data_IF_439028406966
#
_entry.id   IF_439028406966
#
_cell.length_a   1.000
_cell.length_b   1.000
_cell.length_c   1.000
_cell.angle_alpha   90.00
_cell.angle_beta   90.00
_cell.angle_gamma   90.00
#
_symmetry.space_group_name_H-M   'P 1'
#
loop_
_entity.id
_entity.type
_entity.pdbx_description
1 polymer ?
#
# COMPACT_ATOMS: atom_id res chain seq x y z
N UNK A 1 -33.97 3.82 -22.05
CA UNK A 1 -33.16 3.05 -21.79
C UNK A 1 -32.03 3.54 -21.87
N UNK A 2 -31.16 3.30 -20.16
CA UNK A 2 -29.90 4.51 -20.59
C UNK A 2 -28.85 2.97 -20.40
N UNK A 3 -28.28 3.49 -21.68
CA UNK A 3 -26.51 1.91 -22.33
C UNK A 3 -26.06 2.31 -20.84
N UNK A 4 -25.79 1.64 -20.35
CA UNK A 4 -25.02 1.35 -19.31
C UNK A 4 -23.32 1.58 -20.01
N UNK A 5 -22.30 2.28 -20.31
CA UNK A 5 -20.97 2.51 -20.84
C UNK A 5 -20.57 1.53 -20.14
N UNK A 6 -20.00 0.15 -20.94
CA UNK A 6 -18.88 -0.20 -20.46
C UNK A 6 -18.08 0.46 -20.07
N UNK A 7 -17.41 -0.07 -18.12
CA UNK A 7 -16.28 0.78 -17.85
C UNK A 7 -14.89 0.60 -17.85
N UNK A 8 -14.27 1.89 -18.37
CA UNK A 8 -13.16 2.27 -19.21
C UNK A 8 -12.02 0.81 -18.80
N UNK A 9 -11.35 0.12 -19.81
CA UNK A 9 -10.51 -0.81 -19.64
C UNK A 9 -9.38 -0.14 -18.68
N UNK A 10 -8.94 0.84 -18.74
CA UNK A 10 -7.68 1.44 -17.49
C UNK A 10 -8.06 1.93 -16.45
N UNK A 11 -9.00 2.77 -16.62
CA UNK A 11 -9.85 2.95 -14.94
C UNK A 11 -10.28 1.75 -13.99
N UNK A 12 -10.70 0.24 -14.79
CA UNK A 12 -11.14 -0.89 -14.51
C UNK A 12 -9.45 -1.61 -14.08
N UNK A 13 -8.64 -1.60 -14.80
CA UNK A 13 -7.41 -1.91 -14.65
C UNK A 13 -6.75 -1.59 -13.43
N UNK A 14 -6.66 0.14 -12.89
CA UNK A 14 -6.12 1.41 -11.78
C UNK A 14 -7.01 0.46 -10.74
N UNK A 15 -8.47 0.38 -10.89
CA UNK A 15 -9.37 -0.41 -9.41
C UNK A 15 -8.42 -1.86 -9.08
N UNK A 16 -8.10 -2.47 -10.53
CA UNK A 16 -7.28 -4.08 -9.35
C UNK A 16 -6.47 -3.98 -9.25
N UNK A 17 -5.89 -3.18 -9.42
CA UNK A 17 -4.48 -3.05 -8.87
C UNK A 17 -4.46 -2.13 -7.30
N UNK A 18 -5.06 -1.33 -6.97
CA UNK A 18 -5.93 -0.85 -6.08
C UNK A 18 -6.63 -1.80 -4.90
N UNK A 19 -7.11 -2.35 -5.40
CA UNK A 19 -7.89 -3.42 -4.82
C UNK A 19 -6.66 -5.14 -4.21
N UNK A 20 -5.95 -4.84 -4.82
CA UNK A 20 -5.01 -6.25 -4.53
C UNK A 20 -3.83 -4.93 -3.55
N UNK A 21 -3.72 -3.96 -3.66
CA UNK A 21 -2.97 -3.59 -2.47
C UNK A 21 -3.56 -3.58 -1.16
N UNK A 22 -5.64 -2.94 -1.50
CA UNK A 22 -6.36 -3.35 -0.14
C UNK A 22 -6.19 -4.58 0.60
N UNK A 23 -6.36 -5.35 -0.31
CA UNK A 23 -6.15 -7.16 0.04
C UNK A 23 -4.68 -7.22 0.99
N UNK A 24 -3.73 -7.03 0.28
CA UNK A 24 -2.45 -6.98 1.22
C UNK A 24 -2.34 -6.24 2.34
N UNK A 25 -3.31 -5.33 2.32
CA UNK A 25 -2.95 -4.49 3.70
C UNK A 25 -3.88 -4.98 4.68
N UNK A 26 -4.95 -5.27 4.38
CA UNK A 26 -6.05 -6.16 5.19
C UNK A 26 -5.14 -7.40 5.68
N UNK A 27 -5.07 -8.05 4.86
CA UNK A 27 -3.74 -9.66 5.63
C UNK A 27 -2.78 -9.00 6.43
N UNK A 28 -1.87 -8.03 5.96
CA UNK A 28 -1.08 -8.07 7.22
C UNK A 28 -1.40 -7.18 8.34
N UNK A 29 -2.36 -6.58 8.29
CA UNK A 29 -3.46 -5.83 9.19
C UNK A 29 -3.89 -6.70 10.18
N UNK A 30 -4.53 -8.30 9.67
CA UNK A 30 -4.70 -9.23 10.56
C UNK A 30 -4.10 -10.52 10.98
N UNK A 31 -2.72 -10.07 10.09
CA UNK A 31 -1.91 -11.16 10.94
C UNK A 31 -1.44 -10.85 12.32
N UNK A 32 -0.79 -12.26 12.73
CA UNK A 32 0.06 -12.27 13.84
C UNK A 32 1.08 -12.92 13.80
N UNK A 33 1.91 -12.43 13.99
CA UNK A 33 3.78 -12.59 14.21
C UNK A 33 3.93 -13.03 15.67
N UNK A 34 3.75 -14.29 15.72
CA UNK A 34 4.00 -15.06 16.96
C UNK A 34 5.24 -16.00 17.14
N UNK A 35 5.73 -16.23 16.14
CA UNK A 35 6.84 -16.91 15.35
C UNK A 35 7.80 -16.48 14.45
N UNK A 36 9.29 -16.99 14.47
CA UNK A 36 9.70 -16.72 12.57
C UNK A 36 9.15 -17.96 11.80
N UNK A 37 8.47 -18.68 12.07
CA UNK A 37 7.82 -19.56 11.31
C UNK A 37 6.49 -18.64 10.62
N UNK A 38 5.85 -18.55 11.66
CA UNK A 38 4.37 -17.88 11.43
C UNK A 38 4.95 -16.52 10.17
N UNK A 39 6.27 -15.82 10.44
CA UNK A 39 6.91 -14.43 10.07
C UNK A 39 7.07 -14.90 8.27
N UNK A 40 7.70 -15.94 7.83
CA UNK A 40 8.21 -16.57 6.66
C UNK A 40 6.60 -16.95 5.91
N UNK A 41 5.64 -17.46 6.76
CA UNK A 41 4.16 -17.26 6.31
C UNK A 41 3.96 -16.70 5.24
N UNK A 42 3.88 -15.23 6.88
CA UNK A 42 3.34 -14.12 6.20
C UNK A 42 3.97 -13.33 5.23
N UNK A 43 6.30 -13.29 5.35
CA UNK A 43 6.63 -13.03 3.91
C UNK A 43 6.36 -13.83 2.93
N UNK A 44 5.65 -14.76 2.52
CA UNK A 44 5.48 -15.87 1.27
C UNK A 44 4.04 -15.02 0.96
N UNK A 45 3.05 -15.03 1.46
CA UNK A 45 2.08 -14.49 1.34
C UNK A 45 2.06 -13.21 0.82
N UNK A 46 3.20 -12.05 1.37
CA UNK A 46 3.08 -10.64 1.22
C UNK A 46 3.75 -10.77 -0.14
N UNK A 47 5.11 -11.75 -0.25
CA UNK A 47 5.36 -12.10 -1.85
C UNK A 47 4.44 -12.25 -3.09
N UNK A 48 3.08 -12.84 -2.73
CA UNK A 48 2.55 -13.50 -3.20
C UNK A 48 1.57 -12.16 -4.06
N UNK A 49 1.34 -11.17 -3.34
CA UNK A 49 0.71 -10.31 -3.79
C UNK A 49 1.16 -8.92 -4.74
N UNK A 50 2.62 -8.89 -4.20
CA UNK A 50 3.26 -8.10 -5.10
C UNK A 50 3.63 -8.91 -6.53
N UNK A 51 4.12 -10.05 -6.28
CA UNK A 51 3.75 -10.58 -7.86
C UNK A 51 2.90 -10.54 -8.87
N UNK A 52 1.40 -10.50 -7.98
CA UNK A 52 0.53 -11.07 -8.61
C UNK A 52 0.10 -9.10 -9.21
N UNK A 53 0.20 -7.54 -8.35
CA UNK A 53 0.75 -6.21 -8.33
C UNK A 53 1.67 -6.20 -9.89
N UNK A 54 2.76 -6.63 -9.84
CA UNK A 54 3.57 -6.81 -10.88
C UNK A 54 3.23 -7.20 -12.37
N UNK A 55 2.60 -8.10 -12.41
CA UNK A 55 1.46 -8.91 -13.53
C UNK A 55 0.48 -8.01 -13.68
N UNK A 56 -0.15 -6.80 -12.90
CA UNK A 56 -1.31 -6.23 -13.09
C UNK A 56 -0.61 -5.00 -13.89
N UNK A 57 0.56 -4.52 -13.64
CA UNK A 57 1.06 -3.57 -13.89
C UNK A 57 1.63 -3.93 -15.36
N UNK A 58 2.52 -5.02 -15.39
CA UNK A 58 2.45 -5.77 -16.86
C UNK A 58 1.47 -5.39 -17.77
N UNK A 59 0.63 -5.91 -17.57
CA UNK A 59 -1.17 -5.98 -18.47
C UNK A 59 -1.46 -4.53 -18.86
N UNK A 60 -1.40 -3.62 -17.73
CA UNK A 60 -1.93 -2.41 -17.85
C UNK A 60 -0.72 -1.46 -19.21
N UNK A 61 0.60 -1.68 -18.52
CA UNK A 61 1.57 -1.32 -19.56
C UNK A 61 1.01 -1.63 -21.03
N UNK A 62 1.18 -3.03 -21.44
CA UNK A 62 0.71 -3.68 -22.52
C UNK A 62 -0.25 -3.48 -23.24
N UNK A 63 -1.33 -2.64 -22.52
CA UNK A 63 -2.85 -2.27 -22.72
C UNK A 63 -2.64 -0.84 -23.33
N UNK A 64 -1.90 0.24 -22.32
CA UNK A 64 -1.15 1.34 -22.63
C UNK A 64 -0.80 1.58 -23.42
N UNK A 65 0.46 0.56 -24.69
CA UNK A 65 0.92 1.12 -25.81
C UNK A 65 0.33 0.34 -27.01
N UNK A 66 -0.83 -0.76 -26.59
CA UNK A 66 -1.67 -0.88 -28.10
C UNK A 66 -3.12 0.05 -28.40
N UNK A 67 -3.46 0.92 -27.26
CA UNK A 67 -3.96 1.71 -27.18
C UNK A 67 -3.62 3.49 -28.39
N UNK A 68 -5.16 3.33 -28.88
CA UNK A 68 -4.88 4.73 -30.10
C UNK A 68 -5.57 5.98 -29.23
N UNK A 69 -6.56 5.63 -28.08
CA UNK A 69 -6.88 6.63 -27.32
C UNK A 69 -6.98 6.27 -25.82
N UNK A 70 -6.78 7.28 -25.01
CA UNK A 70 -6.87 7.22 -23.58
C UNK A 70 -7.69 7.67 -22.77
N UNK A 71 -8.42 7.66 -21.94
CA UNK A 71 -9.58 8.38 -21.03
C UNK A 71 -8.89 9.71 -20.39
N UNK A 72 -7.69 9.56 -20.00
CA UNK A 72 -6.74 10.74 -19.44
C UNK A 72 -5.25 10.39 -19.96
N UNK A 73 -4.56 11.63 -20.10
CA UNK A 73 -2.95 11.24 -20.46
C UNK A 73 -2.38 9.76 -19.99
N UNK A 74 -1.49 9.10 -20.80
CA UNK A 74 -0.97 7.77 -20.03
C UNK A 74 -0.24 7.94 -19.28
N UNK A 75 0.50 9.32 -19.51
CA UNK A 75 1.63 9.35 -17.78
C UNK A 75 0.87 9.40 -16.57
N UNK A 76 -0.27 9.60 -16.61
CA UNK A 76 -0.87 9.79 -15.14
C UNK A 76 -1.43 8.59 -15.16
N UNK A 77 -1.70 7.80 -15.70
CA UNK A 77 -2.85 6.15 -15.55
C UNK A 77 -1.34 5.65 -15.52
N UNK A 78 -0.22 5.39 -16.03
CA UNK A 78 0.82 4.78 -15.41
C UNK A 78 1.36 5.51 -13.69
N UNK A 79 1.47 6.44 -13.78
CA UNK A 79 1.92 7.11 -12.56
C UNK A 79 1.34 6.96 -11.56
N UNK A 80 -0.31 6.58 -11.65
CA UNK A 80 -1.51 6.21 -10.59
C UNK A 80 -0.61 4.71 -10.61
N UNK A 81 -0.42 4.04 -11.23
CA UNK A 81 -0.31 2.63 -11.23
C UNK A 81 1.49 2.37 -10.46
N UNK A 82 1.83 3.10 -10.78
CA UNK A 82 3.35 2.93 -10.41
C UNK A 82 3.18 3.26 -8.61
N UNK A 83 2.21 4.33 -8.56
CA UNK A 83 2.05 4.97 -6.81
C UNK A 83 1.39 3.86 -6.10
N UNK A 84 0.73 3.34 -6.88
CA UNK A 84 -0.30 2.20 -5.85
C UNK A 84 0.89 0.71 -5.68
N UNK A 85 1.74 0.30 -6.56
CA UNK A 85 2.85 -0.59 -6.28
C UNK A 85 3.42 0.10 -5.42
N UNK A 86 4.00 1.10 -5.09
CA UNK A 86 5.24 1.86 -4.48
C UNK A 86 4.53 1.42 -2.63
N UNK A 87 2.91 1.35 -2.68
CA UNK A 87 2.39 0.94 -1.51
C UNK A 87 2.99 -0.70 -1.18
N UNK A 88 1.97 -1.28 -2.52
CA UNK A 88 2.18 -3.03 -1.82
C UNK A 88 4.15 -2.91 -1.72
N UNK A 89 4.63 -2.45 -2.17
CA UNK A 89 6.50 -3.27 -2.60
C UNK A 89 7.15 -2.00 -1.15
N UNK A 90 6.65 -1.38 -0.19
CA UNK A 90 7.18 -0.69 0.80
C UNK A 90 6.26 -1.99 2.04
N UNK A 91 5.19 -2.51 1.62
CA UNK A 91 4.87 -3.17 3.19
C UNK A 91 5.36 -4.73 2.67
N UNK A 92 5.40 -5.01 1.55
CA UNK A 92 6.59 -6.40 1.36
C UNK A 92 8.15 -6.36 1.93
N UNK A 93 8.52 -5.38 1.21
CA UNK A 93 9.90 -5.09 2.03
C UNK A 93 9.98 -4.91 3.95
N UNK A 94 8.70 -4.32 4.18
CA UNK A 94 8.60 -4.12 6.07
C UNK A 94 8.75 -5.58 6.39
N UNK A 95 7.71 -6.10 5.50
CA UNK A 95 7.80 -7.94 6.66
C UNK A 95 8.77 -8.41 6.12
N UNK A 96 9.71 -8.13 4.69
CA UNK A 96 10.72 -9.08 4.36
C UNK A 96 11.59 -8.56 5.38
N UNK A 97 12.21 -7.22 5.96
CA UNK A 97 13.17 -6.57 7.04
C UNK A 97 12.60 -7.28 8.30
N UNK A 98 11.28 -7.81 8.82
CA UNK A 98 10.92 -8.55 9.96
C UNK A 98 11.42 -9.97 9.71
N UNK A 99 11.18 -10.25 9.13
CA UNK A 99 12.02 -11.80 8.32
C UNK A 99 14.00 -11.80 8.25
N UNK A 100 14.34 -11.12 7.88
CA UNK A 100 15.64 -11.15 7.85
C UNK A 100 16.09 -10.60 9.16
N UNK A 101 15.82 -9.89 9.85
CA UNK A 101 16.15 -10.06 11.20
C UNK A 101 15.39 -10.88 12.33
N UNK A 102 15.16 -11.31 11.41
CA UNK A 102 13.95 -12.56 13.18
C UNK A 102 13.39 -11.72 13.94
N UNK A 103 13.12 -11.10 13.87
CA UNK A 103 12.36 -9.70 14.34
C UNK A 103 10.73 -10.00 14.75
N UNK A 104 10.25 -10.60 15.85
CA UNK A 104 9.09 -10.91 16.17
C UNK A 104 8.06 -9.77 17.10
N UNK A 105 8.59 -8.63 16.94
CA UNK A 105 7.76 -8.01 18.33
C UNK A 105 7.32 -6.83 17.28
N UNK A 106 5.82 -6.92 17.11
CA UNK A 106 5.33 -5.64 16.78
C UNK A 106 4.34 -4.62 18.08
N UNK A 107 5.21 -3.97 18.08
CA UNK A 107 4.64 -2.79 19.02
C UNK A 107 3.54 -1.84 19.04
N UNK A 108 3.12 -0.85 19.48
CA UNK A 108 1.75 -0.47 19.38
C UNK A 108 2.02 0.77 18.27
N UNK A 109 2.95 1.38 18.20
CA UNK A 109 3.57 2.31 17.06
C UNK A 109 3.29 1.76 15.41
N UNK A 110 4.24 0.34 15.15
CA UNK A 110 3.93 -0.24 14.39
C UNK A 110 2.58 -0.73 13.75
N UNK A 111 1.57 -0.91 14.93
CA UNK A 111 0.12 -1.62 14.68
C UNK A 111 -0.44 -0.21 13.90
N UNK A 112 -0.43 1.38 14.79
CA UNK A 112 -1.11 2.41 14.48
C UNK A 112 -0.73 2.66 12.90
N UNK A 113 0.66 2.81 12.36
CA UNK A 113 1.15 2.74 11.29
C UNK A 113 0.21 2.12 10.47
N UNK A 114 0.30 0.80 10.54
CA UNK A 114 -0.26 -0.56 9.83
C UNK A 114 -2.08 0.19 9.22
N UNK A 115 -2.29 0.21 10.72
CA UNK A 115 -4.16 0.76 10.78
C UNK A 115 -4.08 1.80 9.87
N UNK A 116 -3.15 2.97 9.83
CA UNK A 116 -3.43 4.20 9.03
C UNK A 116 -3.03 3.78 7.37
N UNK A 117 -2.67 2.85 7.06
CA UNK A 117 -2.44 2.13 5.49
C UNK A 117 -3.04 1.72 5.13
N UNK A 118 -3.54 0.76 5.95
CA UNK A 118 -4.65 -0.14 5.49
C UNK A 118 -6.21 0.89 5.32
N UNK A 119 -6.17 1.97 6.06
CA UNK A 119 -6.88 2.84 5.64
C UNK A 119 -7.17 3.70 4.27
N UNK A 120 -5.79 3.72 4.53
CA UNK A 120 -5.71 4.89 3.38
C UNK A 120 -5.37 3.70 1.79
N UNK A 121 -5.18 2.70 1.72
CA UNK A 121 -5.44 1.78 0.49
C UNK A 121 -7.36 1.33 0.76
N UNK A 122 -8.16 1.55 1.53
CA UNK A 122 -9.41 1.63 1.63
C UNK A 122 -10.11 2.86 0.74
N UNK A 123 -9.44 4.12 0.95
CA UNK A 123 -9.81 5.23 0.67
C UNK A 123 -9.06 5.05 -0.93
N UNK A 124 -7.87 4.51 -1.27
CA UNK A 124 -7.60 4.52 -2.73
C UNK A 124 -8.43 3.91 -3.73
N UNK A 125 -8.61 2.68 -2.92
CA UNK A 125 -10.02 1.52 -3.96
C UNK A 125 -10.85 2.74 -4.23
N UNK A 126 -12.13 3.57 -3.13
CA UNK A 126 -12.95 4.02 -3.15
C UNK A 126 -12.86 5.13 -4.52
N UNK A 127 -11.58 6.03 -4.32
CA UNK A 127 -10.59 6.71 -5.46
C UNK A 127 -10.67 6.42 -6.63
N UNK A 128 -10.43 4.91 -6.80
CA UNK A 128 -10.39 4.04 -8.33
C UNK A 128 -11.82 3.90 -8.62
N UNK A 129 -12.39 3.71 -8.14
CA UNK A 129 -13.94 3.43 -8.26
C UNK A 129 -15.17 4.89 -8.25
N UNK A 130 -14.46 5.89 -7.82
CA UNK A 130 -15.44 7.13 -8.18
C UNK A 130 -14.21 7.78 -9.95
N UNK A 131 -13.45 7.30 -9.62
CA UNK A 131 -12.26 7.87 -11.14
C UNK A 131 -13.40 6.62 -12.21
N UNK A 132 -13.90 5.62 -12.00
CA UNK A 132 -14.17 4.83 -13.04
C UNK A 132 -15.39 4.99 -13.61
N UNK A 133 -16.44 5.55 -12.45
CA UNK A 133 -17.58 6.33 -12.47
C UNK A 133 -17.21 7.91 -13.20
N UNK A 134 -16.27 8.70 -13.57
CA UNK A 134 -16.03 9.71 -13.53
C UNK A 134 -16.16 10.82 -12.71
N UNK A 135 -16.34 10.59 -11.69
CA UNK A 135 -16.72 11.66 -10.26
C UNK A 135 -15.16 12.29 -9.99
N UNK A 136 -14.90 12.90 -10.36
CA UNK A 136 -13.67 13.71 -9.98
C UNK A 136 -13.99 14.67 -8.81
N UNK A 137 -14.75 15.00 -8.13
CA UNK A 137 -15.29 15.29 -6.76
C UNK A 137 -15.28 13.96 -5.72
N UNK A 138 -15.49 13.39 -5.91
CA UNK A 138 -15.69 12.19 -4.97
C UNK A 138 -13.88 11.24 -4.79
N UNK A 139 -13.58 11.75 -6.51
CA UNK A 139 -11.86 11.04 -5.88
C UNK A 139 -11.53 11.65 -5.12
N UNK A 140 -11.30 13.35 -5.49
CA UNK A 140 -10.93 14.30 -4.77
C UNK A 140 -10.93 14.36 -2.61
N UNK A 141 -12.19 13.93 -2.78
CA UNK A 141 -12.60 13.80 -0.98
C UNK A 141 -11.38 12.33 -0.45
N UNK A 142 -12.07 11.40 -1.59
CA UNK A 142 -10.65 9.93 -0.73
C UNK A 142 -9.27 10.67 -1.14
N UNK A 143 -8.90 11.10 -1.93
CA UNK A 143 -7.05 11.70 -1.96
C UNK A 143 -7.31 12.96 -0.39
N UNK A 144 -8.37 13.49 0.05
CA UNK A 144 -7.77 14.12 0.98
C UNK A 144 -7.94 13.67 2.45
N UNK A 145 -8.86 12.22 2.22
CA UNK A 145 -8.56 11.50 3.41
C UNK A 145 -7.22 10.74 3.68
N UNK A 146 -6.74 10.57 2.38
CA UNK A 146 -5.10 9.83 2.54
C UNK A 146 -4.34 10.54 2.97
N UNK A 147 -4.69 11.75 2.49
CA UNK A 147 -3.51 13.01 3.08
C UNK A 147 -3.60 13.46 4.17
N UNK A 148 -4.79 13.35 5.03
CA UNK A 148 -4.94 13.06 6.40
C UNK A 148 -4.11 12.03 7.05
N UNK A 149 -4.47 10.75 6.66
CA UNK A 149 -3.81 9.61 7.08
C UNK A 149 -2.30 9.23 6.94
N UNK A 150 -1.78 10.62 6.31
CA UNK A 150 -0.53 10.76 5.86
C UNK A 150 0.10 11.56 6.82
N UNK A 151 -0.36 12.70 7.45
CA UNK A 151 -0.18 13.14 8.52
C UNK A 151 0.00 12.64 10.04
N UNK A 152 -1.24 12.12 9.81
CA UNK A 152 -1.18 11.02 11.05
C UNK A 152 0.27 10.04 11.19
N UNK A 153 0.83 9.48 9.84
CA UNK A 153 1.60 8.48 10.03
C UNK A 153 3.06 9.26 10.02
N UNK A 154 3.10 10.20 9.90
CA UNK A 154 4.24 11.68 10.09
C UNK A 154 4.59 11.82 11.54
N UNK A 155 3.30 12.07 11.95
CA UNK A 155 3.71 11.94 13.78
C UNK A 155 4.08 10.59 14.06
N UNK A 156 2.76 9.42 14.21
CA UNK A 156 3.78 8.48 14.63
C UNK A 156 5.13 8.02 14.73
N UNK A 157 5.92 8.71 13.29
CA UNK A 157 6.82 8.34 12.99
C UNK A 157 7.90 8.96 13.39
N UNK A 158 7.86 10.18 13.58
CA UNK A 158 8.79 11.57 14.49
C UNK A 158 8.36 11.11 16.28
N UNK A 159 7.60 10.68 16.83
CA UNK A 159 7.38 10.37 18.37
C UNK A 159 8.17 9.13 18.45
N UNK A 160 8.09 8.49 17.62
CA UNK A 160 8.33 7.02 17.45
C UNK A 160 9.97 7.00 17.59
N UNK A 161 10.46 6.92 16.49
CA UNK A 161 12.35 8.02 16.67
C UNK A 161 12.48 8.70 18.04
N UNK A 162 11.59 9.49 18.06
CA UNK A 162 12.27 10.38 19.65
C UNK A 162 12.20 9.24 20.46
N UNK A 163 11.20 8.28 20.91
CA UNK A 163 10.83 7.35 21.93
C UNK A 163 12.16 6.59 21.88
N UNK A 164 12.51 5.63 20.90
CA UNK A 164 13.29 4.81 20.09
C UNK A 164 14.57 5.88 21.06
N UNK A 165 15.35 6.72 20.59
CA UNK A 165 16.64 6.86 21.41
C UNK A 165 16.85 7.27 22.66
N UNK A 166 15.40 7.11 23.04
CA UNK A 166 15.12 7.69 24.43
C UNK A 166 15.56 6.71 25.36
N UNK A 167 14.86 5.83 24.87
CA UNK A 167 14.28 4.47 25.92
C UNK A 167 15.08 3.19 25.55
N UNK A 168 15.94 3.10 23.96
CA UNK A 168 16.40 1.66 24.28
C UNK A 168 17.91 2.21 24.19
N UNK A 169 18.42 1.09 24.96
CA UNK A 169 19.71 1.53 25.32
C UNK A 169 20.59 0.19 24.44
N UNK A 170 20.27 -0.89 23.82
CA UNK A 170 20.96 -1.72 22.64
C UNK A 170 20.94 -0.97 21.53
N UNK A 171 22.60 -0.84 21.34
CA UNK A 171 22.52 0.24 19.63
C UNK A 171 21.89 -1.23 18.63
N UNK A 172 21.93 -1.99 18.66
CA UNK A 172 21.30 -3.23 17.31
C UNK A 172 19.79 -3.05 17.57
N UNK A 173 19.11 -3.05 18.71
CA UNK A 173 17.83 -3.02 18.92
C UNK A 173 17.36 -1.19 17.97
N UNK A 174 17.94 -0.58 18.28
CA UNK A 174 17.66 0.76 17.99
C UNK A 174 17.87 1.22 16.51
N UNK A 175 19.32 -0.03 16.02
CA UNK A 175 19.41 0.24 14.61
C UNK A 175 17.92 -0.76 13.86
N UNK A 176 17.52 -1.74 14.27
CA UNK A 176 16.49 -2.55 13.48
C UNK A 176 14.89 -1.68 13.87
N UNK A 177 15.24 -1.13 15.29
CA UNK A 177 13.30 -0.61 15.13
C UNK A 177 13.64 0.68 13.88
N UNK A 178 14.78 1.58 14.05
CA UNK A 178 14.76 2.88 13.33
C UNK A 178 14.49 2.20 11.91
N UNK A 179 15.38 1.34 11.51
CA UNK A 179 15.19 0.75 9.64
C UNK A 179 13.73 0.66 9.62
N UNK A 180 12.83 -0.57 10.53
CA UNK A 180 11.56 -1.01 10.55
C UNK A 180 10.86 0.17 9.98
N UNK A 181 11.20 1.44 11.27
CA UNK A 181 10.22 2.41 11.08
C UNK A 181 10.21 3.78 9.59
N UNK A 182 11.40 3.58 9.10
CA UNK A 182 11.75 4.18 7.92
C UNK A 182 11.45 3.58 6.58
N UNK A 183 10.70 2.43 6.52
CA UNK A 183 9.87 1.47 5.71
C UNK A 183 8.60 2.05 4.99
#
# INVERSE_FOLDING_TARGET
MFSSKKPDPFFSALLKIAQNVQESMHFANDCRIDSPASLKEISIKMKSYETAGDKLIHELIVELNKAFLTPIEREDILALAIRLDDILDGIENTIAHFEMYSFTEVNEQMRQFLKYITLSADEAVKAMESLNRKDLVGMRQHAILIKDYERECDEIFRSSIKELFLTEKDPIRVIMFKDLYEQ
#
